data_IF_510506541563
#
_entry.id   IF_510506541563
#
_cell.length_a   1.000
_cell.length_b   1.000
_cell.length_c   1.000
_cell.angle_alpha   90.00
_cell.angle_beta   90.00
_cell.angle_gamma   90.00
#
_symmetry.space_group_name_H-M   'P 1'
#
loop_
_entity.id
_entity.type
_entity.pdbx_description
1 polymer ?
#
# COMPACT_ATOMS: atom_id res chain seq x y z
N UNK A 1 39.92 19.98 33.97
CA UNK A 1 39.88 18.22 33.21
C UNK A 1 38.20 17.77 33.51
N UNK A 2 38.04 18.18 31.81
CA UNK A 2 36.19 17.23 31.79
C UNK A 2 36.22 16.29 31.30
N UNK A 3 36.01 15.12 32.14
CA UNK A 3 35.78 14.20 31.78
C UNK A 3 34.51 13.74 30.81
N UNK A 4 34.71 13.62 29.29
CA UNK A 4 33.62 14.18 28.36
C UNK A 4 33.55 11.77 28.33
N UNK A 5 31.91 11.14 28.31
CA UNK A 5 31.82 10.76 28.09
C UNK A 5 31.48 10.09 26.81
N UNK A 6 31.88 8.82 26.48
CA UNK A 6 31.71 8.36 25.37
C UNK A 6 30.53 8.08 24.82
N UNK A 7 30.08 8.34 24.29
CA UNK A 7 28.61 7.52 23.65
C UNK A 7 28.26 6.54 24.13
N UNK A 8 27.29 6.46 25.13
CA UNK A 8 27.27 4.74 25.53
C UNK A 8 26.35 3.81 24.44
N UNK A 9 27.06 2.77 24.38
CA UNK A 9 26.61 1.80 23.67
C UNK A 9 24.70 2.02 23.45
N UNK A 10 24.29 2.37 24.18
CA UNK A 10 22.82 2.47 24.17
C UNK A 10 22.38 3.83 22.76
N UNK A 11 23.71 4.82 22.52
CA UNK A 11 22.92 5.74 22.09
C UNK A 11 23.03 5.33 20.68
N UNK A 12 23.94 4.25 19.97
CA UNK A 12 23.59 3.77 18.70
C UNK A 12 22.83 2.71 18.60
N UNK A 13 22.66 1.79 19.73
CA UNK A 13 21.33 0.87 19.81
C UNK A 13 19.78 1.52 19.21
N UNK A 14 19.51 2.94 19.67
CA UNK A 14 18.59 4.03 20.28
C UNK A 14 18.37 4.81 18.55
N UNK A 15 19.33 4.99 18.08
CA UNK A 15 19.50 5.63 16.56
C UNK A 15 19.09 4.40 15.79
N UNK A 16 19.89 3.05 15.63
CA UNK A 16 19.03 1.93 14.67
C UNK A 16 17.25 1.85 14.61
N UNK A 17 17.03 1.67 16.01
CA UNK A 17 15.81 1.12 16.33
C UNK A 17 15.03 2.58 15.83
N UNK A 18 15.17 3.70 16.37
CA UNK A 18 14.75 4.67 15.64
C UNK A 18 14.03 4.98 14.32
N UNK A 19 15.65 4.68 13.69
CA UNK A 19 15.10 4.29 11.55
C UNK A 19 14.44 3.24 11.45
N UNK A 20 14.23 2.58 12.10
CA UNK A 20 13.67 1.11 12.12
C UNK A 20 12.11 1.20 12.22
N UNK A 21 12.04 2.13 13.24
CA UNK A 21 10.72 2.61 13.94
C UNK A 21 9.65 3.67 12.82
N UNK A 22 10.78 4.73 12.34
CA UNK A 22 10.57 5.45 11.51
C UNK A 22 10.51 4.77 9.93
N UNK A 23 10.92 3.85 9.66
CA UNK A 23 11.08 3.39 8.41
C UNK A 23 8.72 2.39 8.68
N UNK A 24 8.82 1.82 9.95
CA UNK A 24 7.45 0.83 10.05
C UNK A 24 6.86 1.96 9.88
N UNK A 25 6.98 3.34 10.54
CA UNK A 25 5.88 4.39 10.59
C UNK A 25 5.51 4.92 9.49
N UNK A 26 6.38 4.85 8.27
CA UNK A 26 6.45 5.54 7.23
C UNK A 26 5.73 4.11 5.81
N UNK A 27 6.20 2.84 6.62
CA UNK A 27 5.06 1.99 6.09
C UNK A 27 3.67 2.11 6.15
N UNK A 28 3.22 2.19 7.19
CA UNK A 28 1.52 1.93 8.03
C UNK A 28 1.02 3.21 7.35
N UNK A 29 1.64 4.51 7.26
CA UNK A 29 1.41 5.91 6.74
C UNK A 29 1.19 5.60 5.26
N UNK A 30 1.58 5.01 4.58
CA UNK A 30 1.70 4.91 3.16
C UNK A 30 0.58 3.91 2.68
N UNK A 31 0.82 2.95 3.50
CA UNK A 31 -0.52 1.29 3.21
C UNK A 31 -2.05 1.85 3.71
N UNK A 32 -1.62 2.58 4.87
CA UNK A 32 -2.79 3.29 5.38
C UNK A 32 -3.72 4.02 4.46
N UNK A 33 -3.40 4.45 3.32
CA UNK A 33 -4.58 5.32 2.20
C UNK A 33 -5.45 4.45 1.76
N UNK A 34 -5.18 3.13 1.61
CA UNK A 34 -5.69 1.92 1.57
C UNK A 34 -7.31 1.87 2.28
N UNK A 35 -7.59 2.43 3.42
CA UNK A 35 -8.41 2.63 3.88
C UNK A 35 -8.99 4.30 4.01
N UNK A 36 -10.40 4.50 4.07
CA UNK A 36 -11.31 5.72 4.56
C UNK A 36 -10.85 5.80 5.46
N UNK A 37 -10.38 7.39 6.19
CA UNK A 37 -10.10 8.34 6.89
C UNK A 37 -9.19 7.79 7.87
N UNK A 38 -8.50 9.05 9.07
CA UNK A 38 -7.20 8.90 9.82
C UNK A 38 -7.39 7.88 11.04
N UNK A 39 -8.51 7.28 11.76
CA UNK A 39 -8.59 6.60 12.63
C UNK A 39 -7.44 4.95 11.94
N UNK A 40 -7.84 4.03 10.88
CA UNK A 40 -7.29 3.23 10.49
C UNK A 40 -6.01 3.09 10.71
N UNK A 41 -5.50 4.28 9.80
CA UNK A 41 -3.83 4.81 9.53
C UNK A 41 -3.36 4.96 10.83
N UNK A 42 -3.87 5.20 11.81
CA UNK A 42 -3.15 5.69 13.17
C UNK A 42 -3.65 4.12 13.79
N UNK A 43 -4.18 3.27 13.48
CA UNK A 43 -4.16 2.14 14.12
C UNK A 43 -3.16 1.17 13.70
N UNK A 44 -2.53 1.15 12.43
CA UNK A 44 -1.63 0.46 11.75
C UNK A 44 -0.34 0.82 11.89
N UNK A 45 -0.56 2.05 12.50
CA UNK A 45 0.99 3.05 12.67
C UNK A 45 1.25 2.46 14.70
N UNK A 46 -0.22 2.46 15.18
CA UNK A 46 -0.07 1.79 16.49
C UNK A 46 0.77 0.51 16.48
N UNK A 47 0.07 -0.59 15.58
CA UNK A 47 0.46 -1.80 15.28
C UNK A 47 1.68 -2.12 14.38
N UNK A 48 2.20 -0.93 13.87
CA UNK A 48 3.66 -0.87 13.35
C UNK A 48 4.83 -0.87 14.64
N UNK A 49 4.43 0.24 15.41
CA UNK A 49 5.35 0.54 16.80
C UNK A 49 5.71 -0.59 17.54
N UNK A 50 4.03 -1.22 18.08
CA UNK A 50 4.13 -2.18 18.90
C UNK A 50 4.81 -3.55 18.27
N UNK A 51 4.71 -3.66 16.54
CA UNK A 51 5.60 -5.01 16.55
C UNK A 51 7.16 -4.90 16.42
N UNK A 52 7.33 -3.08 16.47
CA UNK A 52 9.23 -3.18 16.34
C UNK A 52 9.28 -3.09 17.89
N UNK A 53 8.52 -3.01 18.92
CA UNK A 53 8.96 -2.62 20.27
C UNK A 53 9.29 -4.32 21.34
N UNK A 54 8.01 -5.03 20.66
CA UNK A 54 8.09 -6.34 20.95
C UNK A 54 9.62 -6.60 20.43
N UNK A 55 9.57 -6.44 18.97
CA UNK A 55 11.09 -7.01 18.57
C UNK A 55 12.46 -6.52 19.18
N UNK A 56 11.74 -5.70 19.63
CA UNK A 56 13.36 -4.48 20.84
C UNK A 56 13.71 -5.27 21.67
N UNK A 57 12.48 -5.61 22.53
CA UNK A 57 12.18 -6.29 23.72
C UNK A 57 12.82 -7.67 23.90
N UNK A 58 12.80 -8.24 22.79
CA UNK A 58 13.19 -9.44 22.81
C UNK A 58 14.32 -9.68 21.67
N UNK A 59 14.77 -8.92 21.09
CA UNK A 59 15.98 -8.71 20.72
C UNK A 59 17.36 -9.41 20.93
N UNK A 60 17.65 -9.56 22.35
CA UNK A 60 18.43 -10.38 23.04
C UNK A 60 18.14 -12.16 23.08
N UNK A 61 17.35 -12.08 23.13
CA UNK A 61 16.59 -13.44 23.62
C UNK A 61 16.45 -14.25 22.23
N UNK A 62 16.68 -15.69 22.24
CA UNK A 62 16.90 -16.62 20.93
C UNK A 62 15.66 -15.95 19.91
N UNK A 63 15.35 -16.83 18.76
CA UNK A 63 14.84 -16.20 17.51
C UNK A 63 13.64 -16.95 17.67
N UNK A 64 13.38 -17.89 18.04
CA UNK A 64 12.01 -18.51 18.68
C UNK A 64 11.47 -17.88 20.02
N UNK A 65 11.98 -17.60 20.96
CA UNK A 65 11.38 -16.43 22.03
C UNK A 65 10.46 -15.32 20.93
N UNK A 66 11.18 -14.58 20.11
CA UNK A 66 11.13 -13.16 20.13
C UNK A 66 9.84 -13.96 18.92
N UNK A 67 9.94 -14.57 17.70
CA UNK A 67 8.81 -15.09 17.12
C UNK A 67 7.53 -15.64 17.72
N UNK A 68 7.46 -16.02 19.08
CA UNK A 68 6.63 -16.31 19.96
C UNK A 68 5.75 -15.52 20.98
N UNK A 69 6.78 -14.60 20.88
CA UNK A 69 6.25 -13.08 20.91
C UNK A 69 5.85 -11.80 20.82
N UNK A 70 6.52 -12.15 19.24
CA UNK A 70 5.25 -11.23 17.87
C UNK A 70 4.29 -11.85 17.74
N UNK A 71 4.03 -12.94 17.87
CA UNK A 71 2.92 -13.89 17.24
C UNK A 71 1.81 -13.58 18.12
N UNK A 72 2.08 -13.78 19.53
CA UNK A 72 1.66 -13.55 20.75
C UNK A 72 0.98 -11.77 21.04
N UNK A 73 1.42 -11.01 20.59
CA UNK A 73 1.59 -9.20 20.42
C UNK A 73 1.20 -9.26 19.08
N UNK A 74 0.64 -9.74 17.98
CA UNK A 74 -0.10 -9.76 17.11
C UNK A 74 -1.56 -10.24 17.31
N UNK A 75 -1.19 -11.70 18.17
CA UNK A 75 -3.03 -11.82 18.33
C UNK A 75 -3.61 -10.61 19.07
N UNK A 76 -2.65 -10.27 20.10
CA UNK A 76 -3.38 -8.91 21.16
C UNK A 76 -3.71 -8.16 20.17
N UNK A 77 -3.01 -7.31 19.13
CA UNK A 77 -3.01 -6.20 18.26
C UNK A 77 -4.44 -6.38 17.55
N UNK A 78 -4.81 -7.61 17.46
CA UNK A 78 -6.10 -8.15 16.38
C UNK A 78 -7.21 -7.92 17.37
N UNK A 79 -7.05 -8.40 18.76
CA UNK A 79 -7.67 -8.56 19.69
C UNK A 79 -8.14 -7.13 19.89
N UNK A 80 -7.78 -6.26 19.83
CA UNK A 80 -7.70 -4.44 20.43
C UNK A 80 -8.06 -3.87 19.46
N UNK A 81 -7.72 -3.95 18.31
CA UNK A 81 -7.90 -3.07 17.23
C UNK A 81 -9.11 -3.40 16.01
N UNK A 82 -8.88 -4.96 15.69
CA UNK A 82 -9.99 -5.28 14.70
C UNK A 82 -11.06 -5.98 15.58
N UNK A 83 -11.38 -6.70 16.67
CA UNK A 83 -11.98 -7.74 17.21
C UNK A 83 -12.24 -7.42 18.13
N UNK A 84 -12.42 -5.50 18.96
CA UNK A 84 -12.52 -5.84 20.03
C UNK A 84 -13.55 -6.35 21.14
N UNK A 85 -15.06 -6.76 20.45
CA UNK A 85 -16.11 -7.57 21.14
C UNK A 85 -15.90 -9.15 21.01
N UNK A 86 -14.75 -9.68 20.72
CA UNK A 86 -14.35 -11.05 20.80
C UNK A 86 -13.30 -11.21 22.15
N UNK A 87 -13.00 -10.31 22.48
CA UNK A 87 -12.09 -9.84 23.57
C UNK A 87 -12.74 -11.10 25.15
N UNK A 88 -11.85 -11.84 25.94
CA UNK A 88 -12.75 -12.48 26.75
C UNK A 88 -11.35 -12.12 27.82
N UNK A 89 -11.96 -10.61 28.88
CA UNK A 89 -11.12 -10.51 29.46
C UNK A 89 -9.69 -9.70 29.24
N UNK A 90 -9.81 -9.05 27.85
CA UNK A 90 -8.41 -8.63 26.80
C UNK A 90 -7.62 -9.35 26.25
N UNK A 91 -8.21 -10.73 26.33
CA UNK A 91 -7.55 -11.49 25.94
C UNK A 91 -7.75 -12.48 24.72
N UNK A 92 -6.86 -13.01 23.61
CA UNK A 92 -7.26 -13.48 22.89
C UNK A 92 -7.73 -14.95 22.63
N UNK A 93 -9.38 -14.89 22.39
CA UNK A 93 -10.31 -15.68 23.21
C UNK A 93 -10.06 -16.85 22.02
N UNK A 94 -10.36 -18.36 22.06
CA UNK A 94 -11.03 -19.52 21.10
C UNK A 94 -12.18 -18.92 19.93
N UNK A 95 -13.14 -17.86 20.52
CA UNK A 95 -13.69 -17.30 19.52
C UNK A 95 -13.06 -16.17 18.62
N UNK A 96 -11.96 -15.31 19.01
CA UNK A 96 -11.37 -14.81 18.44
C UNK A 96 -10.29 -15.76 17.23
N UNK A 97 -10.45 -16.23 17.31
CA UNK A 97 -9.11 -17.77 16.29
C UNK A 97 -10.32 -18.41 15.73
N UNK A 98 -11.39 -18.49 16.12
CA UNK A 98 -12.48 -18.82 14.87
C UNK A 98 -12.74 -17.78 13.81
N UNK A 99 -13.14 -16.75 14.56
CA UNK A 99 -13.60 -15.59 13.82
C UNK A 99 -12.15 -14.68 13.48
N UNK A 100 -11.05 -15.04 13.25
CA UNK A 100 -10.10 -15.06 12.08
C UNK A 100 -10.23 -15.53 11.31
N UNK A 101 -10.07 -17.23 11.17
CA UNK A 101 -10.43 -18.77 10.47
C UNK A 101 -11.33 -18.14 9.56
N UNK A 102 -12.53 -17.20 9.47
CA UNK A 102 -13.81 -17.23 9.32
C UNK A 102 -13.51 -15.98 7.83
N UNK A 103 -12.71 -15.06 8.67
CA UNK A 103 -12.60 -13.52 8.01
C UNK A 103 -11.23 -13.79 6.59
N UNK A 104 -10.27 -14.76 7.24
CA UNK A 104 -9.46 -15.42 5.86
C UNK A 104 -9.95 -15.99 4.76
N UNK A 105 -10.78 -16.35 4.86
CA UNK A 105 -11.77 -17.05 3.81
C UNK A 105 -12.78 -15.85 2.99
N UNK A 106 -12.87 -14.05 3.68
CA UNK A 106 -13.76 -13.58 3.35
C UNK A 106 -12.90 -12.42 2.77
N UNK A 107 -11.48 -12.36 2.87
CA UNK A 107 -10.23 -11.43 2.53
C UNK A 107 -10.20 -11.56 1.16
N UNK A 108 -9.81 -12.75 0.51
CA UNK A 108 -9.77 -13.16 -1.02
C UNK A 108 -10.78 -12.60 -1.97
N UNK A 109 -11.91 -12.80 -0.87
CA UNK A 109 -13.78 -12.37 -1.63
C UNK A 109 -13.46 -11.13 -1.59
N UNK A 110 -13.34 -10.15 -0.62
CA UNK A 110 -13.79 -8.93 0.00
C UNK A 110 -12.89 -8.08 -1.09
N UNK A 111 -11.53 -8.74 -1.06
CA UNK A 111 -10.24 -7.84 -1.89
C UNK A 111 -10.44 -7.85 -3.12
N UNK A 112 -11.38 -8.73 -3.66
CA UNK A 112 -11.71 -8.58 -5.33
C UNK A 112 -12.96 -7.96 -5.62
N UNK A 113 -13.73 -8.02 -4.48
CA UNK A 113 -14.73 -7.26 -5.10
C UNK A 113 -14.49 -5.10 -4.24
N UNK A 114 -13.48 -4.64 -4.08
CA UNK A 114 -13.96 -3.53 -3.25
C UNK A 114 -12.53 -2.79 -3.67
N UNK A 115 -12.72 -1.84 -4.82
CA UNK A 115 -12.31 -0.83 -4.66
C UNK A 115 -11.39 0.43 -4.11
N UNK A 116 -10.28 0.27 -4.05
CA UNK A 116 -9.73 1.75 -2.85
C UNK A 116 -10.00 2.96 -3.36
N UNK A 117 -10.28 3.83 -2.35
CA UNK A 117 -10.00 3.31 -0.76
C UNK A 117 -11.34 2.85 -0.26
N UNK A 118 -10.98 1.82 0.83
CA UNK A 118 -12.28 1.11 1.49
C UNK A 118 -12.58 1.71 2.72
N UNK A 119 -13.64 1.48 3.39
CA UNK A 119 -14.54 1.64 4.83
C UNK A 119 -13.50 0.67 5.51
N UNK A 120 -13.16 0.94 6.88
CA UNK A 120 -12.19 -0.42 7.33
C UNK A 120 -12.89 -1.47 8.06
N UNK A 121 -13.41 -2.29 7.12
CA UNK A 121 -14.16 -3.14 7.63
C UNK A 121 -12.68 -4.54 8.20
N UNK A 122 -14.02 -5.12 9.41
CA UNK A 122 -12.89 -6.28 10.36
C UNK A 122 -11.88 -6.69 9.52
N UNK A 123 -11.90 -7.74 8.65
CA UNK A 123 -11.52 -8.87 7.67
C UNK A 123 -10.42 -8.16 6.86
N UNK A 124 -10.55 -6.62 6.02
CA UNK A 124 -9.39 -5.95 4.97
C UNK A 124 -8.75 -5.70 6.38
N UNK A 125 -9.43 -4.72 7.57
CA UNK A 125 -8.48 -4.70 8.56
C UNK A 125 -7.44 -5.39 9.39
N UNK A 126 -8.11 -7.01 9.77
CA UNK A 126 -7.23 -8.07 9.44
C UNK A 126 -5.60 -7.95 9.07
N UNK A 127 -6.58 -8.39 7.30
CA UNK A 127 -5.31 -8.76 6.40
C UNK A 127 -3.93 -7.47 7.03
N UNK A 128 -4.71 -6.22 6.82
CA UNK A 128 -4.06 -4.98 6.80
C UNK A 128 -2.51 -4.83 8.10
N UNK A 129 -3.58 -4.86 9.37
CA UNK A 129 -2.90 -5.35 10.76
C UNK A 129 -1.66 -6.06 10.58
N UNK A 130 -2.27 -7.26 9.99
CA UNK A 130 -1.41 -8.42 9.68
C UNK A 130 -0.07 -8.37 9.48
N UNK A 131 -0.29 -7.94 7.48
CA UNK A 131 0.65 -7.18 6.87
C UNK A 131 1.94 -6.34 7.51
N UNK A 132 1.43 -5.44 8.07
CA UNK A 132 1.79 -4.58 8.69
C UNK A 132 2.78 -4.67 9.48
N UNK A 133 2.42 -5.77 10.53
CA UNK A 133 2.92 -5.93 11.91
C UNK A 133 4.26 -6.76 10.94
N UNK A 134 3.66 -7.99 10.32
CA UNK A 134 5.23 -8.79 10.05
C UNK A 134 6.19 -8.28 9.25
N UNK A 135 5.66 -7.13 8.15
CA UNK A 135 6.64 -6.56 7.85
C UNK A 135 7.89 -5.72 8.57
N UNK A 136 6.90 -5.07 9.25
CA UNK A 136 7.80 -4.10 10.68
C UNK A 136 8.59 -4.96 11.60
N UNK A 137 8.22 -6.26 12.11
CA UNK A 137 9.10 -7.42 12.68
C UNK A 137 9.79 -7.94 11.61
N UNK A 138 9.64 -8.25 10.29
CA UNK A 138 10.83 -8.64 9.70
C UNK A 138 11.72 -7.53 9.42
N UNK A 139 11.46 -6.00 9.21
CA UNK A 139 12.70 -5.44 8.92
C UNK A 139 13.18 -4.98 9.90
N UNK A 140 12.92 -5.20 11.59
CA UNK A 140 13.71 -4.78 12.64
C UNK A 140 14.59 -6.24 12.55
N UNK A 141 13.84 -7.76 12.10
CA UNK A 141 14.64 -8.60 12.67
C UNK A 141 15.99 -8.74 11.50
N UNK A 142 16.00 -8.24 10.04
CA UNK A 142 17.48 -7.64 9.17
C UNK A 142 17.79 -6.84 9.24
N UNK A 143 17.26 -5.66 9.82
CA UNK A 143 18.23 -4.59 10.16
C UNK A 143 19.05 -4.73 11.53
N UNK A 144 18.56 -5.46 12.65
CA UNK A 144 19.46 -5.75 13.44
C UNK A 144 19.65 -6.57 14.28
N UNK A 145 19.38 -8.24 13.78
CA UNK A 145 19.25 -9.27 14.12
C UNK A 145 19.98 -9.57 12.67
N UNK A 146 19.87 -9.57 11.76
CA UNK A 146 20.50 -10.63 10.20
C UNK A 146 21.49 -9.22 9.90
N UNK A 147 21.34 -7.86 10.64
CA UNK A 147 23.03 -7.05 10.29
C UNK A 147 22.74 -6.60 8.55
N UNK A 148 21.62 -6.89 8.01
CA UNK A 148 21.21 -6.27 6.73
C UNK A 148 20.57 -5.03 6.53
N UNK A 149 20.97 -4.07 6.92
CA UNK A 149 20.19 -2.90 6.26
C UNK A 149 19.50 -2.61 5.23
N UNK A 150 19.84 -3.49 4.11
CA UNK A 150 19.21 -2.90 2.51
C UNK A 150 18.29 -4.40 2.39
N UNK A 151 18.61 -5.66 3.18
CA UNK A 151 16.86 -6.73 2.99
C UNK A 151 15.91 -5.88 3.82
N UNK A 152 16.23 -4.93 5.04
CA UNK A 152 15.18 -4.72 5.89
C UNK A 152 14.81 -3.72 5.38
N UNK A 153 14.74 -3.13 4.30
CA UNK A 153 13.93 -1.98 3.55
C UNK A 153 12.56 -3.01 2.34
N UNK A 154 13.04 -4.27 2.44
CA UNK A 154 12.56 -5.03 1.10
C UNK A 154 10.98 -5.44 1.38
N UNK A 155 10.42 -5.78 2.89
CA UNK A 155 9.37 -5.78 3.83
C UNK A 155 8.37 -4.55 3.22
N UNK A 156 8.60 -3.44 3.75
CA UNK A 156 8.52 -2.43 3.52
C UNK A 156 7.65 -1.68 2.27
N UNK A 157 8.75 -2.06 0.78
CA UNK A 157 8.91 -1.75 0.06
C UNK A 157 7.78 -2.36 -0.72
N UNK A 158 7.58 -4.19 -0.58
CA UNK A 158 6.34 -4.59 -1.27
C UNK A 158 5.20 -4.46 -0.74
N UNK A 159 5.06 -4.01 0.64
CA UNK A 159 3.63 -3.77 1.13
C UNK A 159 3.39 -2.12 0.58
N UNK A 160 4.29 -1.22 0.49
CA UNK A 160 3.90 -0.13 -0.25
C UNK A 160 3.25 -0.11 -1.73
N UNK A 161 4.22 -1.08 -2.93
CA UNK A 161 4.38 -1.36 -3.92
C UNK A 161 2.60 -2.02 -4.06
N UNK A 162 2.73 -2.81 -3.08
CA UNK A 162 0.80 -3.70 -3.07
C UNK A 162 -0.32 -2.48 -2.96
N UNK A 163 -0.09 -1.62 -1.99
CA UNK A 163 -0.89 -0.34 -1.64
C UNK A 163 -0.80 0.11 -3.18
N UNK A 164 0.22 0.74 -3.46
CA UNK A 164 0.36 1.80 -4.73
C UNK A 164 -0.50 0.92 -5.99
N UNK A 165 -0.64 -0.31 -6.31
CA UNK A 165 -0.99 -1.20 -7.18
C UNK A 165 -2.85 -1.10 -7.41
N UNK A 166 -3.19 -1.40 -5.92
CA UNK A 166 -4.56 -1.25 -5.57
C UNK A 166 -5.30 0.30 -5.10
N UNK A 167 -4.32 0.92 -5.45
CA UNK A 167 -5.24 3.01 -5.26
C UNK A 167 -5.45 2.85 -6.63
N UNK A 168 -6.62 3.23 -7.43
CA UNK A 168 -6.76 4.19 -8.50
C UNK A 168 -6.15 5.38 -8.27
N UNK A 169 -5.98 5.86 -6.97
CA UNK A 169 -5.40 7.45 -6.56
C UNK A 169 -4.07 7.70 -6.65
N UNK A 170 -4.02 8.40 -8.28
CA UNK A 170 -2.33 8.48 -8.59
C UNK A 170 -1.41 8.70 -7.85
N UNK A 171 -0.60 8.32 -8.29
CA UNK A 171 1.06 8.33 -7.31
C UNK A 171 1.08 9.62 -6.38
N UNK A 172 0.91 9.54 -5.19
CA UNK A 172 1.69 10.77 -4.46
C UNK A 172 2.91 10.79 -3.88
N UNK A 173 3.85 11.57 -4.33
CA UNK A 173 5.32 11.39 -4.14
C UNK A 173 5.61 11.66 -3.04
N UNK A 174 4.93 12.02 -1.80
CA UNK A 174 4.95 12.77 -0.87
C UNK A 174 5.88 11.44 0.43
N UNK A 175 4.47 10.50 -0.36
CA UNK A 175 4.71 8.78 0.74
C UNK A 175 5.62 8.45 0.30
N UNK A 176 6.52 8.28 -1.32
CA UNK A 176 7.89 8.04 -1.73
C UNK A 176 8.91 8.39 -0.67
N UNK A 177 8.95 9.54 -0.76
CA UNK A 177 10.15 10.66 -0.11
C UNK A 177 10.30 9.92 1.26
N UNK A 178 9.10 10.07 1.80
CA UNK A 178 8.98 9.46 3.29
C UNK A 178 9.50 8.50 3.53
N UNK A 179 8.91 7.27 2.64
CA UNK A 179 9.47 5.94 3.05
C UNK A 179 11.41 5.47 2.00
N UNK A 180 11.12 6.72 1.61
CA UNK A 180 12.74 6.55 1.30
C UNK A 180 13.70 7.02 1.96
N UNK A 181 13.67 8.08 2.71
CA UNK A 181 14.13 8.96 3.41
C UNK A 181 14.25 7.84 4.71
N UNK A 182 13.39 7.38 5.28
CA UNK A 182 13.40 6.19 6.16
C UNK A 182 14.43 5.11 5.98
N UNK A 183 13.70 4.80 4.49
CA UNK A 183 15.17 3.86 4.23
C UNK A 183 16.30 4.19 4.09
N UNK A 184 16.61 5.22 4.11
CA UNK A 184 18.33 5.91 3.98
C UNK A 184 18.67 5.99 5.27
N UNK A 185 17.73 6.33 6.07
CA UNK A 185 17.99 6.60 7.67
C UNK A 185 18.16 4.97 8.64
N UNK A 186 17.61 4.00 7.85
CA UNK A 186 18.20 2.63 8.36
C UNK A 186 19.59 1.96 7.76
N UNK A 187 20.09 2.59 6.63
CA UNK A 187 21.07 2.10 6.03
C UNK A 187 22.39 3.55 6.45
N UNK A 188 21.47 4.58 7.25
CA UNK A 188 22.92 5.74 6.79
C UNK A 188 22.96 5.28 8.71
N UNK A 189 21.84 4.46 9.57
CA UNK A 189 22.11 4.08 10.84
C UNK A 189 22.95 2.51 11.34
N UNK A 190 23.01 2.28 9.79
CA UNK A 190 23.41 0.99 9.91
C UNK A 190 25.52 1.09 9.39
N UNK A 191 25.23 2.35 8.53
CA UNK A 191 26.90 2.70 7.85
C UNK A 191 27.93 3.31 9.34
N UNK A 192 27.05 4.31 9.97
CA UNK A 192 27.86 5.20 11.15
C UNK A 192 27.68 4.15 12.47
N UNK A 193 27.32 2.64 12.43
CA UNK A 193 27.90 1.82 13.49
C UNK A 193 29.37 1.31 12.84
N UNK A 194 29.04 1.05 11.87
CA UNK A 194 29.86 0.10 10.66
C UNK A 194 31.66 1.03 11.17
N UNK A 195 31.58 2.08 10.18
CA UNK A 195 32.63 3.38 10.95
C UNK A 195 33.14 3.58 12.14
N UNK A 196 32.41 3.44 12.79
CA UNK A 196 32.76 3.62 14.66
C UNK A 196 33.48 2.53 15.10
N UNK A 197 33.12 1.19 14.64
CA UNK A 197 33.24 -0.09 15.16
C UNK A 197 35.20 -0.36 14.54
N UNK A 198 35.48 0.59 13.27
CA UNK A 198 36.66 0.45 12.44
C UNK A 198 37.52 1.48 13.42
N UNK A 199 37.32 2.32 14.76
CA UNK A 199 37.96 2.95 15.06
C UNK A 199 39.67 2.20 15.71
N UNK A 200 40.55 2.89 16.64
CA UNK A 200 41.60 3.93 15.89
C UNK A 200 42.98 2.44 15.55
N UNK A 201 42.63 1.89 14.35
CA UNK A 201 43.71 0.76 13.78
C UNK A 201 44.45 1.25 12.67
N UNK A 202 43.97 2.71 12.24
CA UNK A 202 44.60 3.27 11.66
C UNK A 202 44.94 4.54 11.55
N UNK A 203 45.10 5.15 13.00
CA UNK A 203 45.93 6.46 13.54
C UNK A 203 46.83 5.89 14.24
N UNK A 204 47.92 5.77 13.73
CA UNK A 204 49.41 6.00 13.98
C UNK A 204 50.03 7.64 13.47
N UNK A 205 49.59 8.27 13.48
CA UNK A 205 50.29 9.92 13.72
C UNK A 205 49.11 11.02 13.97
N UNK A 206 49.66 11.65 15.34
CA UNK A 206 49.31 12.95 15.58
C UNK A 206 47.73 13.10 15.06
N UNK A 207 46.62 13.11 16.58
CA UNK A 207 45.94 13.88 16.55
C UNK A 207 45.36 14.95 16.21
N UNK A 208 44.98 14.84 14.79
CA UNK A 208 43.64 16.62 14.72
C UNK A 208 42.58 16.05 15.37
N UNK A 209 42.38 16.92 16.30
CA UNK A 209 41.09 16.29 17.39
C UNK A 209 39.78 16.59 16.41
N UNK A 210 39.26 15.96 15.97
CA UNK A 210 37.85 15.46 15.46
C UNK A 210 36.82 15.39 16.56
N UNK A 211 36.82 16.67 17.72
CA UNK A 211 35.92 16.13 18.46
C UNK A 211 34.33 16.15 17.81
N UNK A 212 33.48 15.11 19.23
CA UNK A 212 32.43 14.55 18.42
C UNK A 212 31.04 15.75 18.42
N UNK A 213 31.10 16.51 17.66
CA UNK A 213 30.27 17.78 17.67
C UNK A 213 28.61 17.05 17.19
N UNK A 214 27.78 16.76 18.39
CA UNK A 214 26.88 16.99 18.14
C UNK A 214 26.16 17.63 17.04
N UNK A 215 26.46 18.64 16.84
CA UNK A 215 26.45 20.20 15.82
C UNK A 215 26.69 19.64 14.35
N UNK A 216 27.48 18.17 14.05
CA UNK A 216 28.05 17.65 12.89
C UNK A 216 27.22 16.78 12.58
N UNK A 217 25.63 16.19 13.06
CA UNK A 217 24.86 15.33 12.99
C UNK A 217 23.84 16.03 11.53
N UNK A 218 23.39 17.13 12.04
CA UNK A 218 22.80 18.12 11.68
C UNK A 218 22.77 18.60 9.75
N UNK A 219 23.98 18.70 9.46
CA UNK A 219 24.25 18.54 8.23
C UNK A 219 24.32 16.96 7.31
N UNK A 220 24.94 16.34 8.32
CA UNK A 220 24.79 14.89 7.41
C UNK A 220 23.18 14.30 7.51
N UNK A 221 22.29 14.54 8.29
CA UNK A 221 21.11 14.15 8.14
C UNK A 221 20.60 15.07 7.32
N UNK A 222 20.66 16.60 6.86
CA UNK A 222 19.88 17.18 5.81
C UNK A 222 20.54 16.98 4.51
N UNK A 223 21.82 16.27 4.58
CA UNK A 223 22.69 15.32 3.27
C UNK A 223 21.78 13.86 2.83
N UNK A 224 21.55 13.40 3.67
CA UNK A 224 20.79 12.39 3.73
C UNK A 224 18.70 12.31 3.54
N UNK A 225 18.70 13.61 3.93
CA UNK A 225 16.82 14.05 3.70
C UNK A 225 17.57 14.49 1.95
N UNK A 226 18.41 15.69 1.79
CA UNK A 226 18.60 16.65 0.53
C UNK A 226 18.72 14.89 -0.80
N UNK A 227 19.46 14.32 -0.15
CA UNK A 227 19.75 12.81 -1.10
C UNK A 227 18.63 12.12 -1.55
N UNK A 228 17.67 11.81 -0.36
CA UNK A 228 16.69 11.30 -0.57
C UNK A 228 15.53 11.59 -1.46
N UNK A 229 15.16 13.20 -1.92
CA UNK A 229 14.46 13.88 -2.41
C UNK A 229 15.16 14.04 -3.53
N UNK A 230 16.58 14.27 -3.86
CA UNK A 230 17.23 14.68 -4.88
C UNK A 230 17.58 13.66 -6.36
N UNK A 231 18.51 12.32 -5.37
CA UNK A 231 18.50 11.28 -6.02
C UNK A 231 17.59 10.88 -6.61
N UNK A 232 16.34 10.70 -6.33
CA UNK A 232 15.44 10.09 -7.49
C UNK A 232 15.31 10.72 -8.47
N UNK A 233 15.26 12.16 -8.54
CA UNK A 233 15.33 13.03 -10.38
C UNK A 233 16.54 12.86 -10.88
N UNK A 234 17.56 12.27 -9.94
CA UNK A 234 19.20 12.29 -10.91
C UNK A 234 19.54 11.27 -11.67
N UNK A 235 18.58 9.49 -11.21
CA UNK A 235 18.51 8.82 -11.72
C UNK A 235 18.18 8.51 -13.35
N UNK A 236 19.45 8.27 -14.56
CA UNK A 236 18.80 8.13 -15.52
C UNK A 236 17.95 6.48 -15.20
N UNK A 237 16.75 7.50 -15.80
CA UNK A 237 15.63 6.41 -16.00
C UNK A 237 14.18 6.47 -14.83
N UNK A 238 14.43 8.15 -14.01
CA UNK A 238 13.27 7.78 -13.25
C UNK A 238 11.96 8.61 -13.97
N UNK A 239 12.30 9.12 -15.19
CA UNK A 239 11.34 9.39 -16.15
C UNK A 239 10.96 8.49 -17.60
N UNK A 240 11.83 7.02 -17.41
CA UNK A 240 11.51 5.99 -18.00
C UNK A 240 10.41 5.19 -17.29
N UNK A 241 9.51 4.30 -18.12
CA UNK A 241 8.88 3.49 -17.30
C UNK A 241 9.49 2.80 -16.50
N UNK A 242 8.47 2.05 -15.28
CA UNK A 242 9.24 0.94 -14.28
C UNK A 242 9.83 0.22 -14.80
N UNK A 243 10.83 -0.30 -13.80
CA UNK A 243 11.63 -1.67 -14.36
C UNK A 243 11.25 -3.16 -14.27
N UNK A 244 10.20 -2.66 -12.93
CA UNK A 244 9.32 -4.25 -12.97
C UNK A 244 7.91 -3.30 -12.72
N UNK A 245 7.38 -3.68 -13.59
CA UNK A 245 5.79 -3.04 -14.02
C UNK A 245 5.17 -4.14 -13.28
N UNK A 246 4.69 -4.09 -12.03
CA UNK A 246 3.74 -5.20 -10.91
C UNK A 246 2.09 -4.23 -11.42
N UNK A 247 1.62 -3.48 -11.79
CA UNK A 247 0.37 -2.86 -11.98
C UNK A 247 0.00 -4.09 -13.20
N UNK A 248 0.71 -4.70 -13.89
CA UNK A 248 -0.10 -5.56 -14.82
C UNK A 248 -0.62 -6.62 -13.84
N UNK A 249 -0.53 -7.19 -12.53
CA UNK A 249 -0.88 -8.46 -12.31
C UNK A 249 -2.30 -8.04 -12.10
N UNK A 250 -2.67 -6.76 -12.43
CA UNK A 250 -4.22 -7.03 -12.09
C UNK A 250 -4.58 -6.19 -13.50
N UNK A 251 -3.89 -6.08 -14.48
CA UNK A 251 -4.48 -5.67 -15.83
C UNK A 251 -4.57 -6.57 -16.91
N UNK A 252 -4.92 -7.95 -16.37
CA UNK A 252 -6.34 -8.70 -17.02
C UNK A 252 -7.40 -8.43 -17.34
N UNK A 253 -7.86 -7.31 -17.28
CA UNK A 253 -8.94 -6.44 -17.81
C UNK A 253 -9.44 -5.38 -17.26
N UNK A 254 -9.24 -4.33 -17.16
CA UNK A 254 -10.73 -3.49 -16.92
C UNK A 254 -11.80 -3.87 -17.67
N UNK A 255 -11.89 -4.63 -17.40
CA UNK A 255 -13.64 -5.09 -17.60
C UNK A 255 -14.73 -4.82 -16.91
N UNK A 256 -15.60 -4.08 -17.27
CA UNK A 256 -16.44 -3.97 -16.65
C UNK A 256 -17.18 -4.86 -16.63
N UNK A 257 -16.76 -5.78 -15.39
CA UNK A 257 -17.49 -6.95 -14.32
C UNK A 257 -19.13 -5.77 -13.76
N UNK A 258 -20.20 -5.70 -14.71
CA UNK A 258 -20.95 -5.40 -13.95
C UNK A 258 -22.16 -6.32 -12.82
N UNK A 259 -21.39 -7.10 -12.26
CA UNK A 259 -21.67 -7.61 -10.64
C UNK A 259 -20.23 -7.65 -9.90
N UNK A 260 -19.12 -7.00 -10.30
CA UNK A 260 -18.27 -6.97 -9.39
C UNK A 260 -18.22 -5.20 -9.08
N UNK A 261 -19.51 -4.76 -8.50
CA UNK A 261 -19.49 -3.53 -7.45
C UNK A 261 -20.49 -2.68 -8.00
N UNK A 262 -22.00 -3.02 -8.53
CA UNK A 262 -22.98 -2.25 -8.21
C UNK A 262 -23.10 -1.43 -6.70
N UNK A 263 -22.70 -2.22 -5.81
CA UNK A 263 -22.74 -1.40 -4.31
C UNK A 263 -21.17 -0.53 -4.22
N UNK A 264 -20.23 -0.78 -4.64
CA UNK A 264 -19.78 0.34 -4.32
C UNK A 264 -19.35 1.12 -5.67
N UNK A 265 -19.98 1.45 -6.78
CA UNK A 265 -20.52 2.31 -7.69
C UNK A 265 -21.73 3.01 -7.34
N UNK A 266 -22.58 2.55 -6.17
CA UNK A 266 -23.32 3.63 -5.33
C UNK A 266 -23.09 3.65 -3.82
N UNK A 267 -21.67 3.44 -3.90
CA UNK A 267 -21.15 4.01 -2.58
C UNK A 267 -19.80 5.24 -2.75
N UNK A 268 -19.98 5.43 -3.91
CA UNK A 268 -18.76 6.38 -5.06
C UNK A 268 -19.87 7.41 -5.01
N UNK A 269 -19.45 8.35 -4.59
CA UNK A 269 -20.01 10.07 -4.05
C UNK A 269 -19.53 10.72 -5.61
N UNK A 270 -18.51 10.27 -6.34
CA UNK A 270 -18.44 11.48 -7.23
C UNK A 270 -18.92 10.95 -8.68
N UNK A 271 -20.35 11.88 -8.90
CA UNK A 271 -20.69 11.99 -9.74
C UNK A 271 -19.82 11.95 -11.02
N UNK A 272 -19.80 10.99 -12.24
CA UNK A 272 -18.86 10.62 -13.36
C UNK A 272 -19.42 10.71 -14.54
N UNK A 273 -19.36 11.89 -15.32
CA UNK A 273 -20.31 11.70 -16.31
C UNK A 273 -19.76 10.78 -17.75
N UNK A 274 -20.51 9.84 -17.66
CA UNK A 274 -19.67 9.12 -19.01
C UNK A 274 -19.89 9.25 -20.57
N UNK A 275 -21.06 10.05 -20.53
CA UNK A 275 -22.20 10.25 -21.98
C UNK A 275 -22.77 11.15 -21.74
N UNK A 276 -22.82 12.17 -22.94
CA UNK A 276 -23.70 13.48 -23.23
C UNK A 276 -24.23 13.20 -24.04
N UNK A 277 -25.94 13.03 -24.50
CA UNK A 277 -26.84 12.81 -25.28
C UNK A 277 -27.34 14.05 -25.61
N UNK A 278 -27.50 14.50 -26.89
CA UNK A 278 -28.32 15.34 -27.31
C UNK A 278 -29.88 14.76 -28.15
N UNK A 279 -31.02 15.14 -27.41
CA UNK A 279 -32.22 14.43 -28.12
C UNK A 279 -33.04 14.88 -27.75
N UNK A 280 -34.37 15.32 -28.84
CA UNK A 280 -35.49 15.97 -29.02
C UNK A 280 -36.82 15.12 -27.86
N UNK A 281 -36.61 13.44 -27.94
CA UNK A 281 -37.44 13.05 -27.43
C UNK A 281 -37.16 11.88 -26.98
N UNK A 282 -37.62 11.29 -25.16
CA UNK A 282 -36.71 10.24 -24.19
C UNK A 282 -37.04 9.08 -24.71
N UNK A 283 -35.69 9.23 -24.78
CA UNK A 283 -35.47 7.09 -25.12
C UNK A 283 -34.85 6.64 -24.24
N UNK A 284 -34.23 5.09 -23.98
CA UNK A 284 -34.51 4.33 -23.30
C UNK A 284 -32.60 3.64 -23.66
N UNK A 285 -31.86 4.29 -22.71
CA UNK A 285 -30.47 3.75 -22.80
C UNK A 285 -30.18 2.48 -22.36
N UNK A 286 -29.42 1.72 -22.72
CA UNK A 286 -29.10 0.44 -21.92
C UNK A 286 -27.09 0.48 -22.18
N UNK A 287 -25.95 0.05 -21.24
CA UNK A 287 -24.91 0.50 -20.76
C UNK A 287 -24.42 -1.02 -21.72
N UNK A 288 -24.99 -1.97 -20.71
CA UNK A 288 -24.18 -3.51 -20.43
C UNK A 288 -25.83 -4.28 -21.04
N UNK A 289 -26.03 -5.54 -21.45
CA UNK A 289 -26.69 -6.94 -20.96
C UNK A 289 -26.72 -7.85 -20.51
N UNK A 290 -27.39 -8.74 -19.79
CA UNK A 290 -26.86 -9.33 -19.55
C UNK A 290 -27.87 -10.23 -20.24
N UNK A 291 -26.84 -11.54 -20.90
CA UNK A 291 -27.57 -12.31 -21.56
C UNK A 291 -27.44 -13.56 -21.54
N UNK A 292 -26.68 -14.34 -20.59
CA UNK A 292 -26.19 -15.70 -20.21
C UNK A 292 -26.74 -15.82 -18.58
N UNK A 293 -27.55 -17.06 -18.44
CA UNK A 293 -28.07 -17.26 -17.02
C UNK A 293 -27.69 -18.85 -16.88
N UNK A 294 -26.89 -18.81 -16.00
CA UNK A 294 -26.06 -20.20 -15.55
C UNK A 294 -26.89 -21.14 -14.54
N UNK A 295 -27.91 -20.61 -13.95
CA UNK A 295 -29.20 -20.94 -12.87
C UNK A 295 -29.06 -20.62 -11.52
N UNK A 296 -28.01 -19.81 -11.39
CA UNK A 296 -27.43 -19.24 -9.76
C UNK A 296 -27.09 -17.60 -10.26
N UNK A 297 -26.81 -17.48 -11.59
CA UNK A 297 -26.74 -15.72 -11.98
C UNK A 297 -26.80 -15.64 -12.94
N UNK A 298 -27.25 -14.09 -13.78
CA UNK A 298 -27.25 -13.44 -14.91
C UNK A 298 -25.59 -12.94 -15.01
N UNK A 299 -24.92 -13.16 -16.19
CA UNK A 299 -23.61 -12.59 -16.68
C UNK A 299 -23.78 -11.89 -18.47
N UNK A 300 -22.94 -11.09 -18.72
CA UNK A 300 -23.10 -10.63 -19.83
C UNK A 300 -21.89 -11.51 -20.38
N UNK A 301 -22.10 -12.21 -21.90
CA UNK A 301 -20.97 -12.94 -22.65
C UNK A 301 -20.21 -11.88 -23.18
N UNK A 302 -19.83 -10.66 -23.26
CA UNK A 302 -19.09 -9.94 -23.99
C UNK A 302 -19.07 -8.54 -23.14
N UNK A 303 -18.49 -8.82 -21.76
CA UNK A 303 -18.58 -7.30 -20.70
C UNK A 303 -17.61 -6.00 -21.47
N UNK A 304 -16.78 -6.61 -22.58
CA UNK A 304 -15.78 -5.42 -22.63
C UNK A 304 -16.00 -5.39 -24.26
N UNK A 305 -17.22 -5.55 -24.79
CA UNK A 305 -17.47 -5.46 -26.30
C UNK A 305 -16.68 -5.95 -26.87
N UNK A 306 -15.39 -6.78 -26.63
CA UNK A 306 -14.46 -7.31 -27.41
C UNK A 306 -14.74 -8.48 -28.30
N UNK A 307 -15.59 -9.25 -28.01
CA UNK A 307 -15.93 -10.74 -29.33
C UNK A 307 -17.36 -10.19 -30.26
N UNK A 308 -18.14 -8.69 -30.04
CA UNK A 308 -19.12 -8.89 -30.70
C UNK A 308 -18.92 -7.16 -30.77
N UNK A 309 -18.59 -6.72 -30.02
CA UNK A 309 -18.34 -4.72 -30.53
C UNK A 309 -17.19 -4.45 -31.11
N UNK A 310 -18.00 -3.48 -32.03
CA UNK A 310 -16.99 -2.87 -33.20
C UNK A 310 -16.20 -1.88 -32.35
N UNK A 311 -14.96 -1.66 -32.05
CA UNK A 311 -14.42 -0.01 -31.73
C UNK A 311 -14.64 1.11 -33.11
N UNK A 312 -15.61 1.65 -32.94
CA UNK A 312 -15.96 2.91 -33.64
C UNK A 312 -15.24 4.06 -33.57
N UNK A 313 -14.53 4.56 -34.29
CA UNK A 313 -13.43 5.77 -34.53
C UNK A 313 -14.87 7.31 -34.86
N UNK A 314 -14.74 7.82 -33.55
CA UNK A 314 -15.86 8.96 -33.75
C UNK A 314 -15.03 10.52 -34.34
N UNK A 315 -16.17 11.15 -35.32
CA UNK A 315 -17.30 10.61 -35.76
C UNK A 315 -17.65 9.66 -36.55
N UNK A 316 -18.63 8.83 -35.90
CA UNK A 316 -19.11 7.70 -37.17
C UNK A 316 -20.31 7.29 -37.22
N UNK A 317 -21.13 6.65 -37.85
CA UNK A 317 -22.45 6.34 -37.58
C UNK A 317 -22.09 4.68 -37.20
N UNK A 318 -23.68 5.09 -36.71
CA UNK A 318 -23.55 3.62 -35.36
C UNK A 318 -24.02 1.92 -36.72
N UNK A 319 -23.29 1.09 -36.81
CA UNK A 319 -23.12 -0.29 -37.78
C UNK A 319 -25.03 -0.37 -37.24
N UNK A 320 -25.92 -0.95 -38.49
CA UNK A 320 -27.14 -1.21 -38.05
C UNK A 320 -26.76 -2.48 -38.45
N UNK A 321 -27.57 -3.39 -36.91
CA UNK A 321 -27.57 -4.76 -37.08
C UNK A 321 -27.84 -5.33 -38.15
N UNK A 322 -26.58 -6.65 -38.60
CA UNK A 322 -27.39 -7.34 -39.87
C UNK A 322 -28.52 -8.19 -39.85
N UNK A 323 -29.42 -7.59 -40.77
CA UNK A 323 -30.56 -8.57 -41.20
C UNK A 323 -31.59 -7.93 -40.19
N UNK A 324 -31.70 -6.40 -39.80
CA UNK A 324 -32.13 -5.38 -38.90
C UNK A 324 -33.24 -4.87 -40.18
N UNK A 325 -34.38 -5.09 -40.59
CA UNK A 325 -35.20 -4.45 -41.44
C UNK A 325 -36.03 -3.55 -40.41
N UNK A 326 -36.04 -2.28 -40.65
CA UNK A 326 -36.97 -1.11 -39.86
C UNK A 326 -38.73 -1.75 -39.82
N UNK A 327 -39.24 -1.68 -39.01
CA UNK A 327 -41.08 -2.19 -39.32
C UNK A 327 -41.41 -0.71 -40.40
N UNK A 328 -42.55 -0.68 -40.99
CA UNK A 328 -42.76 -0.20 -41.72
C UNK A 328 -43.10 1.24 -41.09
N UNK A 329 -42.75 2.38 -41.59
CA UNK A 329 -43.25 3.82 -40.66
C UNK A 329 -42.09 3.90 -40.25
N UNK A 330 -40.84 3.38 -40.03
CA UNK A 330 -39.51 3.82 -38.97
C UNK A 330 -39.12 5.00 -39.64
N UNK A 331 -38.70 6.25 -38.93
CA UNK A 331 -37.90 7.23 -39.37
C UNK A 331 -36.29 6.67 -39.23
N UNK A 332 -35.10 7.16 -39.48
CA UNK A 332 -33.94 7.12 -38.99
C UNK A 332 -33.69 8.21 -38.36
N UNK A 333 -33.21 8.44 -37.00
CA UNK A 333 -32.83 10.03 -36.01
C UNK A 333 -31.30 9.86 -35.91
N UNK A 334 -30.88 10.84 -36.07
CA UNK A 334 -29.95 11.25 -35.88
C UNK A 334 -29.64 11.70 -34.26
N UNK A 335 -28.63 11.35 -33.35
CA UNK A 335 -28.32 11.75 -32.03
C UNK A 335 -26.71 11.66 -32.24
N UNK A 336 -26.02 12.99 -31.36
CA UNK A 336 -25.03 13.21 -31.28
C UNK A 336 -24.56 12.46 -29.13
N UNK A 337 -23.79 11.97 -29.75
CA UNK A 337 -23.21 11.39 -28.38
C UNK A 337 -21.66 12.21 -28.47
N UNK A 338 -21.63 12.52 -27.24
CA UNK A 338 -20.42 13.41 -26.82
C UNK A 338 -19.76 11.84 -25.34
N UNK A 339 -18.69 11.44 -25.78
CA UNK A 339 -18.18 10.79 -25.01
C UNK A 339 -17.45 11.20 -23.96
N UNK A 340 -17.80 11.47 -22.72
CA UNK A 340 -16.70 12.34 -21.78
C UNK A 340 -15.97 11.41 -21.21
N UNK A 341 -14.38 11.43 -21.61
CA UNK A 341 -13.12 10.78 -21.28
C UNK A 341 -12.61 12.19 -20.26
N UNK A 342 -12.70 11.73 -19.11
CA UNK A 342 -11.82 12.34 -18.12
C UNK A 342 -10.48 12.84 -18.57
N UNK A 343 -9.96 14.03 -19.01
CA UNK A 343 -9.28 14.64 -19.32
C UNK A 343 -8.09 14.61 -18.61
N UNK A 344 -7.16 13.75 -18.46
CA UNK A 344 -5.70 14.02 -17.77
C UNK A 344 -4.57 14.04 -19.13
#
# INVERSE_FOLDING_TARGET
MARRADPTPGHQRLLGLAAVAGLAVATALAFGRVFAGRAPTLQLVAAALASVAIAALFERRGLLLATLASLAGLAFAITWIVLPQTAWYGLPSIRTLRAVGRSLEFVGQQARVRVAPTPPLPPLMLAAVTAVWTAAFSSHALAIRAGSPLLAVLPPIALVGFADTVLEDGARPIYAIVLLAAAMAVVFADGLRRVRQWGPVWSGSRTRRLGPSVRGSRPVALTVIAAAVLVPGLLPGFRSGPLVDLSTAGDEGAGLDPFISIHAQLDEQEVRDLFEVQTSDPQYWRLSTLDQFDGEEWRSSDPDGSVSGQTVTVPTVLPQPLGYAPPPNTGTRAFTFRILTDDF
#
